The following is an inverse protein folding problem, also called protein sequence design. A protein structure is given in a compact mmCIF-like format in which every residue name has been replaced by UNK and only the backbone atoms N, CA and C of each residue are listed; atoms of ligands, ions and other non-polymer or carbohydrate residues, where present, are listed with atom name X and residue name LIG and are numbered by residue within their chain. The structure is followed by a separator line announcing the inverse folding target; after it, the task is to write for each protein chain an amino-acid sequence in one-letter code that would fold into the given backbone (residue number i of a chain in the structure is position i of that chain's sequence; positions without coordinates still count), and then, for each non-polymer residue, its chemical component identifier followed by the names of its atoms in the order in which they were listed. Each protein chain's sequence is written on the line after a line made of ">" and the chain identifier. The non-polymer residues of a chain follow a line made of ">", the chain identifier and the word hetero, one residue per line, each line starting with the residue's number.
data_IF_523512143981
#
_entry.id   IF_523512143981
#
_cell.length_a   1.000
_cell.length_b   1.000
_cell.length_c   1.000
_cell.angle_alpha   90.00
_cell.angle_beta   90.00
_cell.angle_gamma   90.00
#
_symmetry.space_group_name_H-M   'P 1'
#
loop_
_entity.id
_entity.type
_entity.pdbx_description
1 polymer ?
#
# COMPACT_ATOMS: atom_id res chain seq x y z
N UNK A 1 -2.86 -10.49 6.10
CA UNK A 1 -1.90 -11.10 5.52
C UNK A 1 -1.39 -11.02 4.65
N UNK A 2 -0.26 -11.81 4.28
CA UNK A 2 0.44 -11.86 2.87
C UNK A 2 -0.28 -12.03 1.78
N UNK A 3 -1.40 -12.99 1.69
CA UNK A 3 -1.83 -13.58 0.51
C UNK A 3 -3.83 -13.70 0.20
N UNK A 4 -4.22 -13.11 1.60
CA UNK A 4 -5.74 -13.10 1.36
C UNK A 4 -6.10 -11.99 0.43
N UNK A 5 -6.22 -12.60 -0.90
CA UNK A 5 -6.85 -11.03 -1.61
C UNK A 5 -8.30 -11.38 -1.89
N UNK A 6 -9.09 -12.59 -1.30
CA UNK A 6 -10.55 -12.38 -1.49
C UNK A 6 -11.10 -11.80 0.29
N UNK A 7 -10.79 -11.62 0.77
CA UNK A 7 -10.90 -11.15 1.93
C UNK A 7 -10.10 -9.27 2.23
N UNK A 8 -9.24 -8.83 0.72
CA UNK A 8 -8.42 -7.87 0.85
C UNK A 8 -7.71 -7.05 2.01
N UNK A 9 -6.91 -8.42 2.19
CA UNK A 9 -5.56 -8.14 3.55
C UNK A 9 -4.33 -8.72 2.89
N UNK A 10 -4.34 -8.80 1.50
CA UNK A 10 -3.29 -9.03 1.24
C UNK A 10 -2.20 -8.17 0.75
N UNK A 11 -0.78 -8.09 1.50
CA UNK A 11 -0.06 -7.08 0.85
C UNK A 11 0.88 -7.15 -0.28
N UNK A 12 0.42 -7.55 -1.23
CA UNK A 12 0.94 -7.54 -2.72
C UNK A 12 0.83 -6.15 -3.39
N UNK A 13 1.79 -6.37 -4.51
CA UNK A 13 2.29 -4.97 -5.56
C UNK A 13 0.70 -5.18 -6.06
N UNK A 14 0.24 -3.81 -6.16
CA UNK A 14 -1.08 -3.39 -6.65
C UNK A 14 -0.88 -2.50 -8.22
N UNK A 15 -1.99 -2.68 -9.09
CA UNK A 15 -1.83 -1.83 -10.01
C UNK A 15 -2.15 -0.57 -9.30
N UNK A 16 -1.38 0.73 -10.09
CA UNK A 16 -1.67 2.17 -10.13
C UNK A 16 -3.20 2.39 -10.28
N UNK A 17 -3.35 1.92 -11.51
CA UNK A 17 -4.38 3.04 -12.14
C UNK A 17 -5.39 1.57 -12.78
N UNK A 18 -6.46 2.16 -13.30
CA UNK A 18 -7.29 1.08 -14.32
C UNK A 18 -6.61 0.28 -15.18
N UNK A 19 -5.90 1.33 -16.11
CA UNK A 19 -5.73 0.96 -17.20
C UNK A 19 -4.40 -0.34 -17.54
N UNK A 20 -3.81 -0.37 -16.21
CA UNK A 20 -3.02 -1.48 -15.69
C UNK A 20 -3.46 -2.62 -15.62
N UNK A 21 -5.26 -2.63 -15.15
CA UNK A 21 -5.70 -3.95 -14.90
C UNK A 21 -5.62 -5.17 -16.30
N UNK A 22 -5.71 -6.30 -16.17
CA UNK A 22 -5.48 -7.64 -17.17
C UNK A 22 -6.60 -7.57 -17.79
N UNK A 23 -7.86 -7.07 -17.28
CA UNK A 23 -9.39 -7.13 -17.59
C UNK A 23 -10.28 -5.86 -17.70
N UNK A 24 -11.38 -5.71 -18.20
CA UNK A 24 -11.99 -5.12 -17.76
C UNK A 24 -12.77 -5.60 -16.80
N UNK A 25 -12.32 -5.68 -15.69
CA UNK A 25 -12.63 -6.26 -13.99
C UNK A 25 -12.48 -5.03 -13.14
N UNK A 26 -13.64 -5.51 -11.97
CA UNK A 26 -13.81 -4.51 -11.20
C UNK A 26 -12.80 -4.97 -10.38
N UNK A 27 -11.51 -4.67 -10.07
CA UNK A 27 -10.38 -5.16 -8.96
C UNK A 27 -10.02 -3.30 -8.61
N UNK A 28 -9.52 -3.49 -7.28
CA UNK A 28 -9.36 -2.67 -6.75
C UNK A 28 -8.03 -1.81 -6.91
N UNK A 29 -7.95 -1.20 -7.48
CA UNK A 29 -6.30 -0.02 -7.62
C UNK A 29 -5.34 0.31 -6.82
N UNK A 30 -4.46 0.88 -6.28
CA UNK A 30 -3.89 2.02 -5.69
C UNK A 30 -4.50 3.06 -5.40
N UNK A 31 -4.33 3.86 -6.74
CA UNK A 31 -5.47 4.92 -7.09
C UNK A 31 -7.19 4.98 -7.04
N UNK A 32 -7.73 4.23 -6.77
CA UNK A 32 -9.09 3.80 -6.63
C UNK A 32 -10.20 4.97 -5.82
N UNK A 33 -9.25 5.47 -4.87
CA UNK A 33 -10.17 6.45 -4.34
C UNK A 33 -9.33 8.01 -4.66
N UNK A 34 -10.32 8.79 -5.22
CA UNK A 34 -9.89 10.25 -6.27
C UNK A 34 -9.83 11.34 -5.05
N UNK A 35 -10.80 10.49 -3.96
CA UNK A 35 -11.00 11.57 -2.33
C UNK A 35 -9.82 12.00 -1.40
N UNK A 36 -8.94 10.79 -1.67
CA UNK A 36 -8.22 10.52 -0.20
C UNK A 36 -7.15 11.57 -0.55
N UNK A 37 -7.19 11.78 1.22
CA UNK A 37 -6.27 13.62 1.01
C UNK A 37 -4.43 13.15 0.92
N UNK A 38 -3.68 14.20 0.32
CA UNK A 38 -2.42 14.22 0.08
C UNK A 38 -1.74 13.78 1.56
N UNK A 39 -0.93 12.83 2.13
CA UNK A 39 0.29 11.83 1.08
C UNK A 39 -0.40 10.81 0.69
N UNK A 40 -1.81 10.14 1.06
CA UNK A 40 -2.22 8.74 0.78
C UNK A 40 -2.77 8.82 -1.18
N UNK A 41 -2.45 10.03 -1.76
CA UNK A 41 -2.68 9.71 -3.28
C UNK A 41 -1.53 9.47 -3.78
N UNK A 42 -2.06 8.36 -5.03
CA UNK A 42 -0.48 7.97 -5.82
C UNK A 42 0.74 7.11 -4.88
N UNK A 43 0.07 6.37 -4.29
CA UNK A 43 0.63 5.56 -3.36
C UNK A 43 1.33 4.59 -4.23
N UNK A 44 2.54 4.59 -3.96
CA UNK A 44 3.50 3.15 -4.48
C UNK A 44 2.75 1.85 -4.69
N UNK A 45 3.00 1.12 -5.97
CA UNK A 45 2.72 0.01 -6.23
C UNK A 45 2.98 -1.34 -5.06
N UNK A 46 4.21 -0.99 -4.24
CA UNK A 46 4.59 -2.22 -3.05
C UNK A 46 4.24 -1.11 -1.64
N UNK A 47 3.37 -0.02 -1.46
CA UNK A 47 3.55 0.97 -0.17
C UNK A 47 2.53 -0.46 1.03
N UNK A 48 2.31 -1.37 0.67
CA UNK A 48 2.00 -1.94 2.12
C UNK A 48 3.21 -2.56 2.23
N UNK A 49 4.10 -3.13 1.49
CA UNK A 49 5.74 -4.16 1.34
C UNK A 49 6.18 -3.29 2.13
N UNK A 50 6.08 -1.52 1.93
CA UNK A 50 7.05 -0.71 2.36
C UNK A 50 6.88 -0.75 3.96
N UNK A 51 5.55 -0.28 4.01
CA UNK A 51 5.07 0.19 5.52
C UNK A 51 5.31 -0.81 6.56
N UNK A 52 5.33 -2.16 5.73
CA UNK A 52 5.55 -3.82 6.43
C UNK A 52 6.90 -3.65 6.92
N UNK A 53 7.69 -2.99 5.93
CA UNK A 53 9.13 -2.62 6.66
C UNK A 53 9.53 -2.29 7.32
N UNK A 54 9.14 -0.85 7.50
CA UNK A 54 9.21 0.10 8.42
C UNK A 54 8.64 -0.01 9.65
N UNK A 55 7.52 -1.01 10.09
CA UNK A 55 6.98 -1.03 11.06
C UNK A 55 8.12 -2.42 11.57
N UNK A 56 8.34 -3.37 10.72
CA UNK A 56 9.08 -4.39 11.46
C UNK A 56 10.77 -3.63 12.35
N UNK A 57 10.91 -2.53 11.50
CA UNK A 57 12.27 -1.89 12.43
C UNK A 57 11.72 -1.00 13.62
N UNK A 58 10.27 -0.33 13.65
CA UNK A 58 10.12 -0.27 14.85
C UNK A 58 9.65 -0.95 15.69
N UNK A 59 8.83 -2.18 15.31
CA UNK A 59 8.95 -3.31 16.47
C UNK A 59 10.15 -3.96 17.11
N UNK A 60 11.68 -3.75 16.01
CA UNK A 60 12.81 -4.47 16.03
C UNK A 60 13.32 -3.31 17.52
N UNK A 61 13.43 -2.28 17.53
CA UNK A 61 13.68 -0.99 18.59
C UNK A 61 14.97 -0.57 17.03
N UNK A 62 15.01 -0.72 16.24
CA UNK A 62 15.95 -0.22 15.14
C UNK A 62 15.58 1.11 14.90
N UNK A 63 14.22 2.01 14.93
CA UNK A 63 14.00 2.79 15.03
C UNK A 63 12.90 3.43 15.89
N UNK A 64 12.80 4.61 16.71
CA UNK A 64 11.49 4.61 16.90
C UNK A 64 9.98 5.20 16.45
N UNK A 65 9.01 4.96 16.74
CA UNK A 65 7.54 5.39 16.84
C UNK A 65 8.05 6.95 15.84
N UNK A 66 7.09 7.20 14.58
CA UNK A 66 6.62 8.43 14.07
C UNK A 66 6.23 8.44 13.34
N UNK A 67 4.96 9.61 13.32
CA UNK A 67 4.05 9.68 12.34
C UNK A 67 3.89 10.13 11.00
N UNK A 68 5.20 10.00 10.36
CA UNK A 68 5.72 9.94 9.40
C UNK A 68 6.24 8.41 8.98
N UNK A 69 4.68 7.90 8.69
CA UNK A 69 5.47 6.61 7.83
C UNK A 69 4.50 6.54 6.74
N UNK A 70 5.08 5.35 5.51
CA UNK A 70 6.51 4.99 5.28
C UNK A 70 7.31 6.27 5.26
N UNK A 71 8.32 6.80 5.56
CA UNK A 71 9.69 7.74 5.54
C UNK A 71 9.65 8.38 4.22
N UNK A 72 8.71 8.02 2.90
CA UNK A 72 8.75 9.19 2.15
C UNK A 72 7.32 7.87 1.31
N UNK A 73 6.65 8.83 0.08
CA UNK A 73 6.05 8.04 -0.73
C UNK A 73 6.94 8.45 -1.98
#
# INVERSE_FOLDING_TARGET
>A
MFDEVDEGTAIYKLANATEQLPVPSRMVHNNIDENVPNPLKNLPQDWYLQLTREMAHIITGERPMSDNIPLRP
#
